data_IF_447590495227
#
_entry.id   IF_447590495227
#
_cell.length_a   1.000
_cell.length_b   1.000
_cell.length_c   1.000
_cell.angle_alpha   90.00
_cell.angle_beta   90.00
_cell.angle_gamma   90.00
#
_symmetry.space_group_name_H-M   'P 1'
#
loop_
_entity.id
_entity.type
_entity.pdbx_description
1 polymer ?
2 non-polymer ?
3 water ?
#
# COMPACT_ATOMS: atom_id res chain seq x y z
N UNK A 2 -7.91 6.79 -0.22
CA UNK A 2 -7.33 8.08 0.24
C UNK A 2 -6.26 7.82 1.29
N UNK A 3 -5.62 8.90 1.75
CA UNK A 3 -4.59 8.78 2.76
C UNK A 3 -4.97 9.56 4.02
N UNK A 4 -4.85 8.93 5.16
CA UNK A 4 -5.18 9.58 6.41
C UNK A 4 -3.89 10.03 7.07
N UNK A 5 -3.79 11.31 7.39
CA UNK A 5 -2.61 11.82 8.06
C UNK A 5 -3.02 12.17 9.49
N UNK A 6 -2.43 11.48 10.45
CA UNK A 6 -2.74 11.73 11.85
C UNK A 6 -1.53 12.26 12.58
N UNK A 7 -1.75 13.23 13.47
CA UNK A 7 -0.67 13.83 14.24
C UNK A 7 -1.23 14.57 15.45
N UNK A 8 -0.35 15.14 16.25
CA UNK A 8 -0.78 15.91 17.42
C UNK A 8 -0.65 17.38 17.14
N UNK A 9 -1.72 18.13 17.36
CA UNK A 9 -1.67 19.56 17.14
C UNK A 9 -0.61 20.20 18.02
N UNK A 10 0.23 21.01 17.42
CA UNK A 10 1.27 21.74 18.14
C UNK A 10 2.25 20.91 18.96
N UNK A 11 2.58 19.71 18.50
CA UNK A 11 3.55 18.86 19.18
C UNK A 11 4.79 18.86 18.29
N UNK A 12 5.89 19.41 18.78
CA UNK A 12 7.09 19.46 17.97
C UNK A 12 6.80 20.19 16.66
N UNK A 13 7.18 19.56 15.54
CA UNK A 13 6.94 20.14 14.22
C UNK A 13 5.89 19.35 13.45
N UNK A 14 5.02 18.65 14.18
CA UNK A 14 3.98 17.83 13.56
C UNK A 14 3.12 18.58 12.54
N UNK A 15 2.59 19.75 12.91
CA UNK A 15 1.76 20.51 11.98
C UNK A 15 2.49 20.72 10.64
N UNK A 16 3.72 21.20 10.75
CA UNK A 16 4.56 21.53 9.62
C UNK A 16 5.09 20.36 8.79
N UNK A 17 5.49 19.28 9.45
CA UNK A 17 5.97 18.14 8.71
C UNK A 17 4.76 17.48 8.05
N UNK A 18 3.67 17.35 8.81
CA UNK A 18 2.46 16.73 8.29
C UNK A 18 1.87 17.52 7.11
N UNK A 19 1.95 18.85 7.17
CA UNK A 19 1.43 19.69 6.08
C UNK A 19 2.28 19.54 4.81
N UNK A 20 3.59 19.44 4.99
CA UNK A 20 4.53 19.27 3.89
C UNK A 20 4.25 17.93 3.19
N UNK A 21 4.03 16.87 3.96
CA UNK A 21 3.72 15.57 3.36
C UNK A 21 2.36 15.68 2.67
N UNK A 22 1.42 16.36 3.33
CA UNK A 22 0.09 16.53 2.76
C UNK A 22 0.14 17.28 1.42
N UNK A 23 0.98 18.30 1.34
CA UNK A 23 1.12 19.08 0.10
C UNK A 23 1.60 18.18 -1.04
N UNK A 24 2.58 17.34 -0.76
CA UNK A 24 3.11 16.46 -1.77
C UNK A 24 2.02 15.52 -2.24
N UNK A 25 1.24 15.02 -1.30
CA UNK A 25 0.15 14.11 -1.56
C UNK A 25 -1.01 14.65 -2.39
N UNK A 26 -1.47 15.87 -2.11
CA UNK A 26 -2.60 16.41 -2.87
C UNK A 26 -2.24 16.78 -4.30
N UNK A 27 -0.99 17.19 -4.54
CA UNK A 27 -0.55 17.54 -5.89
C UNK A 27 -0.75 16.35 -6.84
N UNK A 28 -0.63 15.13 -6.32
CA UNK A 28 -0.79 13.95 -7.16
C UNK A 28 -2.24 13.61 -7.35
N UNK A 29 -3.14 14.33 -6.67
CA UNK A 29 -4.55 14.03 -6.82
C UNK A 29 -5.14 13.08 -5.80
N UNK A 30 -4.38 12.74 -4.78
CA UNK A 30 -4.91 11.85 -3.75
C UNK A 30 -5.69 12.71 -2.74
N UNK A 31 -6.79 12.19 -2.20
CA UNK A 31 -7.58 12.94 -1.21
C UNK A 31 -6.97 12.70 0.16
N UNK A 32 -6.53 13.78 0.81
CA UNK A 32 -5.92 13.65 2.12
C UNK A 32 -6.85 13.99 3.28
N UNK A 33 -6.93 13.09 4.25
CA UNK A 33 -7.77 13.35 5.40
C UNK A 33 -6.89 13.54 6.62
N UNK A 35 -6.30 14.47 10.63
CA UNK A 35 -6.93 14.25 11.91
C UNK A 35 -5.99 14.66 13.03
N UNK A 36 -6.54 15.28 14.07
CA UNK A 36 -5.75 15.70 15.22
C UNK A 36 -6.05 14.64 16.28
N UNK A 37 -5.03 13.86 16.63
CA UNK A 37 -5.20 12.79 17.60
C UNK A 37 -5.62 13.28 18.98
N UNK A 38 -5.22 14.51 19.33
CA UNK A 38 -5.56 15.12 20.61
C UNK A 38 -7.05 15.35 20.76
N UNK A 39 -7.78 15.45 19.65
CA UNK A 39 -9.20 15.75 19.75
C UNK A 39 -10.19 15.03 18.82
N UNK A 40 -9.72 14.24 17.88
CA UNK A 40 -10.63 13.58 16.95
C UNK A 40 -11.55 12.55 17.61
N UNK A 41 -12.73 12.37 17.02
CA UNK A 41 -13.72 11.42 17.52
C UNK A 41 -13.32 10.00 17.09
N UNK A 42 -13.19 9.08 18.05
CA UNK A 42 -12.81 7.68 17.79
C UNK A 42 -13.65 6.93 16.75
N UNK A 43 -14.96 7.13 16.77
CA UNK A 43 -15.87 6.47 15.85
C UNK A 43 -15.62 6.78 14.38
N UNK A 44 -15.36 8.05 14.08
CA UNK A 44 -15.09 8.44 12.71
C UNK A 44 -13.67 8.04 12.34
N UNK A 45 -12.74 8.21 13.29
CA UNK A 45 -11.36 7.84 13.07
C UNK A 45 -11.34 6.42 12.53
N UNK A 46 -12.11 5.54 13.17
CA UNK A 46 -12.20 4.14 12.75
C UNK A 46 -12.55 3.97 11.27
N UNK A 47 -13.62 4.62 10.84
CA UNK A 47 -14.04 4.52 9.45
C UNK A 47 -12.98 5.15 8.55
N UNK A 48 -12.43 6.27 9.01
CA UNK A 48 -11.39 6.97 8.27
C UNK A 48 -10.19 6.04 8.03
N UNK A 49 -9.79 5.30 9.05
CA UNK A 49 -8.65 4.40 8.90
C UNK A 49 -8.91 3.19 8.02
N UNK A 50 -10.02 2.48 8.26
CA UNK A 50 -10.31 1.28 7.47
C UNK A 50 -10.42 1.49 5.96
N UNK A 51 -10.90 2.66 5.55
CA UNK A 51 -11.05 2.94 4.13
C UNK A 51 -9.81 3.62 3.55
N UNK A 52 -8.88 4.01 4.42
CA UNK A 52 -7.66 4.67 3.97
C UNK A 52 -6.81 3.72 3.15
N UNK A 53 -6.25 4.20 2.06
CA UNK A 53 -5.40 3.36 1.25
C UNK A 53 -4.02 3.45 1.91
N UNK A 54 -3.79 4.57 2.57
CA UNK A 54 -2.53 4.79 3.25
C UNK A 54 -2.72 5.56 4.52
N UNK A 55 -1.82 5.31 5.46
CA UNK A 55 -1.84 5.96 6.75
C UNK A 55 -0.48 6.64 6.99
N UNK A 56 -0.51 7.91 7.35
CA UNK A 56 0.71 8.65 7.66
C UNK A 56 0.55 9.07 9.12
N UNK A 57 1.54 8.74 9.94
CA UNK A 57 1.51 9.07 11.35
C UNK A 57 2.78 9.80 11.84
N UNK A 58 2.59 10.84 12.63
CA UNK A 58 3.74 11.54 13.19
C UNK A 58 4.02 10.79 14.48
N UNK A 59 5.27 10.73 14.93
CA UNK A 59 5.57 10.02 16.17
C UNK A 59 4.94 10.68 17.38
N UNK A 60 4.22 9.89 18.18
CA UNK A 60 3.55 10.38 19.39
C UNK A 60 4.36 10.08 20.64
N UNK A 61 4.47 11.07 21.53
CA UNK A 61 5.22 10.92 22.77
C UNK A 61 4.90 9.69 23.58
N UNK A 62 5.97 9.20 24.19
CA UNK A 62 6.03 8.06 25.10
C UNK A 62 4.88 7.90 26.07
N UNK A 63 4.61 8.95 26.85
CA UNK A 63 3.54 8.91 27.79
C UNK A 63 2.47 9.81 27.16
N UNK A 64 1.66 9.24 26.27
CA UNK A 64 0.58 9.95 25.58
C UNK A 64 -0.58 10.08 26.61
N UNK A 65 -1.45 11.05 26.39
CA UNK A 65 -2.58 11.29 27.28
C UNK A 65 -3.70 10.33 26.97
N UNK A 66 -4.80 10.49 27.69
CA UNK A 66 -5.95 9.63 27.50
C UNK A 66 -6.53 9.71 26.11
N UNK A 67 -6.63 10.91 25.57
CA UNK A 67 -7.27 10.99 24.29
C UNK A 67 -6.46 10.42 23.18
N UNK A 68 -5.18 10.79 23.15
CA UNK A 68 -4.27 10.34 22.12
C UNK A 68 -3.86 8.86 22.23
N UNK A 69 -3.88 8.29 23.42
CA UNK A 69 -3.53 6.88 23.55
C UNK A 69 -4.70 6.11 22.98
N UNK A 70 -5.90 6.64 23.23
CA UNK A 70 -7.12 6.01 22.74
C UNK A 70 -7.14 6.15 21.21
N UNK A 71 -6.73 7.32 20.75
CA UNK A 71 -6.68 7.59 19.31
C UNK A 71 -5.66 6.63 18.69
N UNK A 72 -4.48 6.55 19.30
CA UNK A 72 -3.41 5.70 18.82
C UNK A 72 -3.87 4.25 18.76
N UNK A 73 -4.44 3.75 19.86
CA UNK A 73 -4.94 2.38 19.92
C UNK A 73 -6.00 2.11 18.86
N UNK A 74 -6.80 3.13 18.57
CA UNK A 74 -7.85 2.98 17.59
C UNK A 74 -7.31 2.80 16.17
N UNK A 75 -6.15 3.41 15.89
CA UNK A 75 -5.52 3.28 14.58
C UNK A 75 -4.98 1.85 14.45
N UNK A 76 -4.24 1.41 15.46
CA UNK A 76 -3.68 0.06 15.44
C UNK A 76 -4.78 -0.98 15.32
N UNK A 77 -5.86 -0.78 16.06
CA UNK A 77 -6.99 -1.69 16.01
C UNK A 77 -7.61 -1.75 14.62
N UNK A 78 -7.68 -0.61 13.93
CA UNK A 78 -8.28 -0.59 12.60
C UNK A 78 -7.35 -0.77 11.40
N UNK A 79 -6.05 -0.59 11.60
CA UNK A 79 -5.11 -0.75 10.48
C UNK A 79 -5.07 -2.21 10.06
N UNK A 80 -4.88 -2.44 8.76
CA UNK A 80 -4.86 -3.80 8.25
C UNK A 80 -3.83 -4.01 7.15
N UNK A 81 -3.69 -5.26 6.72
CA UNK A 81 -2.71 -5.67 5.72
C UNK A 81 -2.76 -5.19 4.28
N UNK A 82 -3.77 -4.44 3.87
CA UNK A 82 -3.82 -3.99 2.48
C UNK A 82 -3.36 -2.54 2.30
N UNK A 83 -2.84 -1.93 3.36
CA UNK A 83 -2.43 -0.54 3.29
C UNK A 83 -0.97 -0.22 3.62
N UNK A 84 -0.56 1.01 3.27
CA UNK A 84 0.80 1.47 3.52
C UNK A 84 0.87 2.38 4.75
N UNK A 85 2.02 2.38 5.41
CA UNK A 85 2.23 3.20 6.58
C UNK A 85 3.42 4.14 6.33
N UNK A 86 3.17 5.43 6.48
CA UNK A 86 4.23 6.41 6.31
C UNK A 86 4.47 6.98 7.69
N UNK A 87 5.70 6.86 8.18
CA UNK A 87 6.04 7.37 9.49
C UNK A 87 7.01 8.56 9.39
N UNK A 88 6.85 9.52 10.29
CA UNK A 88 7.73 10.69 10.34
C UNK A 88 7.93 11.09 11.81
N UNK A 89 9.18 11.38 12.16
CA UNK A 89 9.48 11.79 13.52
C UNK A 89 9.00 13.22 13.70
N UNK A 90 8.16 13.45 14.70
CA UNK A 90 7.63 14.77 14.96
C UNK A 90 8.60 15.72 15.68
N UNK A 91 9.68 15.16 16.23
CA UNK A 91 10.70 15.92 16.96
C UNK A 91 10.06 16.63 18.15
N UNK A 92 9.29 15.88 18.92
CA UNK A 92 8.62 16.44 20.08
C UNK A 92 9.45 16.39 21.35
N UNK A 93 8.84 15.99 22.46
CA UNK A 93 9.56 15.93 23.72
C UNK A 93 10.05 14.54 24.02
N UNK A 94 9.20 13.76 24.66
CA UNK A 94 9.52 12.37 24.99
C UNK A 94 8.59 11.57 24.11
N UNK A 95 9.02 11.30 22.88
CA UNK A 95 8.18 10.56 21.94
C UNK A 95 8.63 9.16 21.57
N UNK A 96 7.66 8.34 21.16
CA UNK A 96 7.91 6.97 20.75
C UNK A 96 8.84 6.91 19.54
N UNK A 97 9.77 5.96 19.53
CA UNK A 97 10.73 5.79 18.43
C UNK A 97 10.04 5.29 17.16
N UNK A 98 10.48 5.80 16.00
CA UNK A 98 9.91 5.38 14.73
C UNK A 98 9.89 3.86 14.59
N UNK A 99 11.04 3.24 14.89
CA UNK A 99 11.20 1.79 14.79
C UNK A 99 10.12 0.99 15.52
N UNK A 100 9.74 1.44 16.73
CA UNK A 100 8.72 0.76 17.51
C UNK A 100 7.37 0.74 16.80
N UNK A 101 6.95 1.89 16.29
CA UNK A 101 5.69 1.99 15.56
C UNK A 101 5.77 1.14 14.31
N UNK A 102 6.88 1.27 13.59
CA UNK A 102 7.07 0.53 12.36
C UNK A 102 6.93 -0.98 12.56
N UNK A 103 7.44 -1.49 13.68
CA UNK A 103 7.34 -2.92 13.97
C UNK A 103 5.87 -3.31 14.09
N UNK A 104 5.13 -2.55 14.89
CA UNK A 104 3.70 -2.80 15.09
C UNK A 104 2.91 -2.86 13.80
N UNK A 105 3.12 -1.90 12.90
CA UNK A 105 2.41 -1.88 11.63
C UNK A 105 2.81 -3.03 10.69
N UNK A 106 4.10 -3.33 10.61
CA UNK A 106 4.49 -4.42 9.72
C UNK A 106 3.89 -5.73 10.23
N UNK A 107 3.76 -5.87 11.55
CA UNK A 107 3.18 -7.09 12.10
C UNK A 107 1.70 -7.22 11.78
N UNK A 108 1.04 -6.10 11.52
CA UNK A 108 -0.38 -6.14 11.16
C UNK A 108 -0.44 -6.40 9.68
N UNK A 109 0.73 -6.47 9.04
CA UNK A 109 0.81 -6.73 7.62
C UNK A 109 0.91 -5.51 6.71
N UNK A 110 1.25 -4.34 7.25
CA UNK A 110 1.35 -3.17 6.40
C UNK A 110 2.76 -3.00 5.81
N UNK A 111 2.86 -2.44 4.62
CA UNK A 111 4.18 -2.18 4.06
C UNK A 111 4.42 -0.65 4.22
N UNK A 112 5.65 -0.18 4.02
CA UNK A 112 5.93 1.25 4.20
C UNK A 112 5.42 2.06 3.02
N UNK A 113 4.87 3.24 3.29
CA UNK A 113 4.37 4.07 2.19
C UNK A 113 5.52 4.82 1.53
N UNK A 114 6.60 5.00 2.30
CA UNK A 114 7.82 5.68 1.87
C UNK A 114 8.85 5.45 2.99
N UNK A 115 10.14 5.73 2.74
CA UNK A 115 11.10 5.50 3.85
C UNK A 115 10.80 6.40 5.05
N UNK A 116 10.84 5.84 6.26
CA UNK A 116 10.57 6.66 7.44
C UNK A 116 11.33 7.99 7.39
N UNK A 117 10.65 9.09 7.73
CA UNK A 117 11.31 10.39 7.71
C UNK A 117 11.87 10.70 9.10
N UNK A 118 13.16 10.44 9.26
CA UNK A 118 13.85 10.64 10.53
C UNK A 118 14.41 12.03 10.77
N UNK A 119 13.78 12.81 11.63
CA UNK A 119 14.27 14.14 11.94
C UNK A 119 14.94 14.13 13.31
N UNK A 120 16.22 14.47 13.35
CA UNK A 120 17.00 14.49 14.58
C UNK A 120 17.55 15.89 14.84
N UNK A 121 16.73 16.89 14.56
CA UNK A 121 17.11 18.28 14.74
C UNK A 121 16.01 19.16 14.17
N UNK A 122 16.17 20.47 14.29
CA UNK A 122 15.18 21.40 13.77
C UNK A 122 14.97 21.16 12.27
N UNK A 123 13.73 20.83 11.88
CA UNK A 123 13.43 20.59 10.46
C UNK A 123 13.88 21.77 9.60
N UNK A 124 14.74 21.50 8.63
CA UNK A 124 15.21 22.53 7.73
C UNK A 124 14.38 22.45 6.45
N UNK A 125 14.66 23.32 5.50
CA UNK A 125 13.95 23.30 4.23
C UNK A 125 14.19 21.94 3.58
N UNK A 126 15.38 21.41 3.77
CA UNK A 126 15.75 20.12 3.23
C UNK A 126 14.77 19.04 3.71
N UNK A 127 14.55 19.00 5.02
CA UNK A 127 13.64 18.05 5.61
C UNK A 127 12.22 18.21 5.07
N UNK A 128 11.78 19.46 4.92
CA UNK A 128 10.44 19.73 4.42
C UNK A 128 10.30 19.32 2.96
N UNK A 129 11.40 19.40 2.21
CA UNK A 129 11.38 19.00 0.82
C UNK A 129 11.23 17.49 0.76
N UNK A 130 11.88 16.79 1.69
CA UNK A 130 11.81 15.33 1.76
C UNK A 130 10.39 14.88 2.14
N UNK A 131 9.75 15.60 3.06
CA UNK A 131 8.36 15.30 3.42
C UNK A 131 7.46 15.46 2.17
N UNK A 132 7.65 16.55 1.44
CA UNK A 132 6.85 16.81 0.25
C UNK A 132 7.10 15.74 -0.79
N UNK A 133 8.37 15.38 -0.97
CA UNK A 133 8.71 14.34 -1.94
C UNK A 133 8.15 12.99 -1.52
N UNK A 134 8.12 12.72 -0.22
CA UNK A 134 7.60 11.46 0.28
C UNK A 134 6.11 11.38 -0.03
N UNK A 135 5.41 12.52 0.13
CA UNK A 135 3.98 12.58 -0.13
C UNK A 135 3.70 12.38 -1.61
N UNK A 136 4.55 12.98 -2.43
CA UNK A 136 4.44 12.86 -3.87
C UNK A 136 4.62 11.42 -4.29
N UNK A 137 5.62 10.76 -3.71
CA UNK A 137 5.92 9.38 -4.06
C UNK A 137 4.80 8.43 -3.68
N UNK A 138 4.29 8.60 -2.47
CA UNK A 138 3.19 7.79 -2.01
C UNK A 138 2.00 8.01 -2.94
N UNK A 139 1.77 9.27 -3.28
CA UNK A 139 0.67 9.62 -4.16
C UNK A 139 0.74 8.96 -5.53
N UNK A 140 1.91 9.06 -6.14
CA UNK A 140 2.10 8.46 -7.45
C UNK A 140 1.98 6.93 -7.35
N UNK A 141 2.44 6.33 -6.25
CA UNK A 141 2.34 4.87 -6.11
C UNK A 141 0.88 4.44 -6.05
N UNK A 142 0.04 5.30 -5.48
CA UNK A 142 -1.39 5.00 -5.37
C UNK A 142 -2.11 5.33 -6.67
N UNK A 143 -1.79 6.48 -7.24
CA UNK A 143 -2.39 6.91 -8.52
C UNK A 143 -2.14 5.91 -9.64
N UNK A 144 -1.10 5.10 -9.50
CA UNK A 144 -0.75 4.10 -10.50
C UNK A 144 -1.30 2.71 -10.18
N UNK A 145 -1.59 2.44 -8.92
CA UNK A 145 -2.14 1.15 -8.52
C UNK A 145 -3.67 1.20 -8.65
N UNK A 146 -4.14 1.90 -9.67
CA UNK A 146 -5.57 2.05 -9.91
C UNK A 146 -5.90 2.19 -11.41
N UNK B 2 -20.85 -2.35 9.00
CA UNK B 2 -21.47 -2.64 7.69
C UNK B 2 -20.99 -3.98 7.14
N UNK B 3 -21.85 -4.64 6.38
CA UNK B 3 -21.51 -5.92 5.77
C UNK B 3 -21.90 -5.87 4.31
N UNK B 4 -20.99 -6.29 3.43
CA UNK B 4 -21.27 -6.29 2.01
C UNK B 4 -21.74 -7.68 1.62
N UNK B 5 -22.93 -7.76 1.02
CA UNK B 5 -23.42 -9.05 0.57
C UNK B 5 -23.36 -9.04 -0.94
N UNK B 6 -22.43 -9.81 -1.48
CA UNK B 6 -22.29 -9.87 -2.92
C UNK B 6 -22.83 -11.18 -3.46
N UNK B 7 -23.55 -11.11 -4.55
CA UNK B 7 -24.11 -12.31 -5.16
C UNK B 7 -24.56 -11.99 -6.57
N UNK B 8 -24.95 -13.03 -7.30
CA UNK B 8 -25.44 -12.85 -8.66
C UNK B 8 -26.97 -12.97 -8.63
N UNK B 9 -27.62 -12.03 -9.31
CA UNK B 9 -29.08 -11.96 -9.40
C UNK B 9 -29.70 -12.91 -10.43
N UNK B 10 -30.60 -13.76 -9.98
CA UNK B 10 -31.28 -14.71 -10.86
C UNK B 10 -30.45 -15.97 -11.08
N UNK B 11 -29.28 -16.02 -10.45
CA UNK B 11 -28.43 -17.18 -10.55
C UNK B 11 -28.74 -18.14 -9.39
N UNK B 12 -29.34 -19.28 -9.70
CA UNK B 12 -29.68 -20.22 -8.66
C UNK B 12 -30.59 -19.57 -7.65
N UNK B 13 -30.52 -20.00 -6.39
CA UNK B 13 -31.34 -19.43 -5.33
C UNK B 13 -30.63 -18.30 -4.58
N UNK B 14 -29.74 -17.59 -5.28
CA UNK B 14 -28.98 -16.47 -4.71
C UNK B 14 -29.85 -15.41 -4.06
N UNK B 15 -30.85 -14.95 -4.81
CA UNK B 15 -31.76 -13.91 -4.33
C UNK B 15 -32.30 -14.20 -2.94
N UNK B 16 -32.94 -15.37 -2.79
CA UNK B 16 -33.55 -15.78 -1.53
C UNK B 16 -32.57 -16.12 -0.40
N UNK B 17 -31.44 -16.73 -0.73
CA UNK B 17 -30.46 -17.05 0.32
C UNK B 17 -29.82 -15.76 0.83
N UNK B 18 -29.47 -14.87 -0.09
CA UNK B 18 -28.83 -13.60 0.31
C UNK B 18 -29.81 -12.77 1.15
N UNK B 19 -31.08 -12.73 0.74
CA UNK B 19 -32.04 -11.94 1.50
C UNK B 19 -32.34 -12.50 2.88
N UNK B 20 -32.28 -13.81 3.03
CA UNK B 20 -32.52 -14.42 4.34
C UNK B 20 -31.35 -14.06 5.27
N UNK B 21 -30.14 -14.13 4.76
CA UNK B 21 -28.97 -13.77 5.56
C UNK B 21 -29.10 -12.29 5.91
N UNK B 22 -29.49 -11.49 4.92
CA UNK B 22 -29.67 -10.06 5.15
C UNK B 22 -30.70 -9.75 6.23
N UNK B 23 -31.76 -10.57 6.32
CA UNK B 23 -32.79 -10.37 7.35
C UNK B 23 -32.23 -10.59 8.76
N UNK B 24 -31.38 -11.59 8.91
CA UNK B 24 -30.79 -11.86 10.20
C UNK B 24 -29.82 -10.76 10.62
N UNK B 25 -29.12 -10.21 9.64
CA UNK B 25 -28.14 -9.15 9.83
C UNK B 25 -28.75 -7.79 10.22
N UNK B 26 -29.74 -7.33 9.45
CA UNK B 26 -30.34 -6.03 9.75
C UNK B 26 -30.98 -5.95 11.12
N UNK B 27 -31.46 -7.07 11.64
CA UNK B 27 -32.08 -7.10 12.96
C UNK B 27 -31.09 -6.58 13.99
N UNK B 28 -29.86 -7.06 13.92
CA UNK B 28 -28.81 -6.68 14.87
C UNK B 28 -28.39 -5.22 14.72
N UNK B 29 -29.01 -4.51 13.80
CA UNK B 29 -28.68 -3.11 13.62
C UNK B 29 -27.50 -2.89 12.70
N UNK B 30 -27.00 -3.95 12.09
CA UNK B 30 -25.89 -3.79 11.17
C UNK B 30 -26.46 -3.30 9.84
N UNK B 31 -25.74 -2.39 9.18
CA UNK B 31 -26.16 -1.86 7.90
C UNK B 31 -25.73 -2.87 6.84
N UNK B 32 -26.66 -3.33 6.01
CA UNK B 32 -26.33 -4.33 4.98
C UNK B 32 -26.31 -3.76 3.57
N UNK B 33 -25.18 -3.88 2.88
CA UNK B 33 -25.03 -3.38 1.54
C UNK B 33 -25.09 -4.56 0.56
N UNK B 35 -25.01 -6.03 -3.30
CA UNK B 35 -24.39 -5.74 -4.58
C UNK B 35 -24.56 -6.93 -5.50
N UNK B 36 -24.89 -6.64 -6.77
CA UNK B 36 -25.06 -7.67 -7.77
C UNK B 36 -23.74 -7.66 -8.54
N UNK B 37 -22.95 -8.72 -8.39
CA UNK B 37 -21.64 -8.82 -9.03
C UNK B 37 -21.65 -8.73 -10.55
N UNK B 38 -22.85 -8.76 -11.14
CA UNK B 38 -22.98 -8.65 -12.58
C UNK B 38 -22.94 -7.20 -13.02
N UNK B 39 -23.57 -6.33 -12.22
CA UNK B 39 -23.66 -4.92 -12.57
C UNK B 39 -22.93 -3.86 -11.75
N UNK B 40 -22.45 -4.21 -10.56
CA UNK B 40 -21.78 -3.20 -9.74
C UNK B 40 -20.55 -2.55 -10.38
N UNK B 41 -20.47 -1.23 -10.32
CA UNK B 41 -19.33 -0.49 -10.86
C UNK B 41 -18.16 -0.76 -9.93
N UNK B 42 -17.05 -1.27 -10.47
CA UNK B 42 -15.85 -1.58 -9.67
C UNK B 42 -15.34 -0.40 -8.86
N UNK B 43 -15.77 0.82 -9.22
CA UNK B 43 -15.36 2.01 -8.50
C UNK B 43 -16.10 1.98 -7.16
N UNK B 44 -17.38 1.63 -7.23
CA UNK B 44 -18.22 1.56 -6.05
C UNK B 44 -17.85 0.30 -5.26
N UNK B 45 -17.83 -0.84 -5.95
CA UNK B 45 -17.50 -2.11 -5.32
C UNK B 45 -16.22 -2.03 -4.48
N UNK B 46 -15.16 -1.49 -5.07
CA UNK B 46 -13.90 -1.38 -4.35
C UNK B 46 -14.10 -0.59 -3.07
N UNK B 47 -14.96 0.42 -3.13
CA UNK B 47 -15.24 1.26 -1.98
C UNK B 47 -16.00 0.48 -0.90
N UNK B 48 -17.08 -0.16 -1.30
CA UNK B 48 -17.91 -0.95 -0.38
C UNK B 48 -17.11 -2.03 0.33
N UNK B 49 -16.27 -2.75 -0.41
CA UNK B 49 -15.47 -3.80 0.21
C UNK B 49 -14.44 -3.18 1.16
N UNK B 50 -13.89 -2.03 0.79
CA UNK B 50 -12.90 -1.35 1.62
C UNK B 50 -13.41 -1.04 3.01
N UNK B 51 -14.59 -0.42 3.08
CA UNK B 51 -15.19 -0.03 4.35
C UNK B 51 -15.94 -1.12 5.10
N UNK B 52 -16.37 -2.17 4.40
CA UNK B 52 -17.11 -3.27 5.02
C UNK B 52 -16.35 -3.95 6.14
N UNK B 53 -17.04 -4.27 7.23
CA UNK B 53 -16.39 -4.97 8.33
C UNK B 53 -16.60 -6.47 8.05
N UNK B 54 -17.61 -6.76 7.26
CA UNK B 54 -17.92 -8.14 6.94
C UNK B 54 -18.23 -8.28 5.46
N UNK B 55 -18.02 -9.48 4.97
CA UNK B 55 -18.29 -9.75 3.57
C UNK B 55 -19.04 -11.09 3.49
N UNK B 56 -20.13 -11.12 2.76
CA UNK B 56 -20.87 -12.38 2.58
C UNK B 56 -20.94 -12.52 1.07
N UNK B 57 -20.52 -13.67 0.57
CA UNK B 57 -20.47 -13.93 -0.86
C UNK B 57 -21.14 -15.26 -1.24
N UNK B 58 -21.94 -15.25 -2.30
CA UNK B 58 -22.59 -16.46 -2.74
C UNK B 58 -21.73 -17.06 -3.86
N UNK B 59 -21.47 -18.38 -3.80
CA UNK B 59 -20.64 -19.01 -4.82
C UNK B 59 -21.05 -18.65 -6.24
N UNK B 60 -20.11 -18.06 -7.00
CA UNK B 60 -20.36 -17.64 -8.38
C UNK B 60 -20.18 -18.82 -9.34
N UNK B 61 -20.74 -18.72 -10.56
CA UNK B 61 -20.63 -19.80 -11.53
C UNK B 61 -19.17 -20.10 -11.85
N UNK B 62 -18.87 -21.37 -12.15
CA UNK B 62 -17.50 -21.78 -12.45
C UNK B 62 -16.91 -21.09 -13.69
N UNK B 63 -17.75 -20.87 -14.70
CA UNK B 63 -17.34 -20.19 -15.92
C UNK B 63 -18.16 -18.91 -15.91
N UNK B 64 -17.61 -17.83 -15.31
CA UNK B 64 -18.27 -16.52 -15.19
C UNK B 64 -17.92 -15.43 -16.21
N UNK B 65 -18.84 -14.48 -16.36
CA UNK B 65 -18.69 -13.36 -17.28
C UNK B 65 -17.48 -12.50 -16.92
N UNK B 66 -17.04 -11.67 -17.86
CA UNK B 66 -15.90 -10.79 -17.62
C UNK B 66 -16.24 -9.78 -16.53
N UNK B 67 -17.51 -9.40 -16.45
CA UNK B 67 -17.95 -8.44 -15.45
C UNK B 67 -17.80 -9.07 -14.06
N UNK B 68 -18.35 -10.27 -13.91
CA UNK B 68 -18.30 -10.99 -12.65
C UNK B 68 -16.88 -11.26 -12.16
N UNK B 69 -16.03 -11.79 -13.04
CA UNK B 69 -14.66 -12.12 -12.70
C UNK B 69 -13.89 -10.92 -12.14
N UNK B 70 -14.10 -9.75 -12.75
CA UNK B 70 -13.41 -8.56 -12.29
C UNK B 70 -13.98 -8.12 -10.94
N UNK B 71 -15.26 -8.44 -10.73
CA UNK B 71 -15.93 -8.11 -9.48
C UNK B 71 -15.26 -8.90 -8.36
N UNK B 72 -15.18 -10.21 -8.55
CA UNK B 72 -14.57 -11.12 -7.59
C UNK B 72 -13.12 -10.75 -7.30
N UNK B 73 -12.36 -10.51 -8.37
CA UNK B 73 -10.95 -10.16 -8.25
C UNK B 73 -10.83 -8.90 -7.41
N UNK B 74 -11.71 -7.95 -7.65
CA UNK B 74 -11.73 -6.71 -6.89
C UNK B 74 -12.00 -7.02 -5.42
N UNK B 75 -12.96 -7.91 -5.18
CA UNK B 75 -13.28 -8.30 -3.82
C UNK B 75 -12.04 -8.95 -3.20
N UNK B 76 -11.47 -9.93 -3.90
CA UNK B 76 -10.28 -10.61 -3.41
C UNK B 76 -9.19 -9.55 -3.20
N UNK B 77 -9.07 -8.68 -4.18
CA UNK B 77 -8.08 -7.62 -4.16
C UNK B 77 -8.28 -6.61 -3.04
N UNK B 78 -9.50 -6.51 -2.51
CA UNK B 78 -9.75 -5.54 -1.45
C UNK B 78 -9.97 -6.12 -0.06
N UNK B 79 -10.13 -7.43 0.04
CA UNK B 79 -10.37 -8.06 1.34
C UNK B 79 -9.13 -8.01 2.22
N UNK B 80 -9.32 -7.88 3.52
CA UNK B 80 -8.20 -7.83 4.44
C UNK B 80 -8.45 -8.57 5.73
N UNK B 81 -7.37 -8.83 6.46
CA UNK B 81 -7.41 -9.56 7.72
C UNK B 81 -8.23 -8.94 8.83
N UNK B 82 -8.74 -7.73 8.65
CA UNK B 82 -9.53 -7.14 9.71
C UNK B 82 -11.04 -7.35 9.54
N UNK B 83 -11.42 -8.16 8.58
CA UNK B 83 -12.83 -8.41 8.36
C UNK B 83 -13.24 -9.89 8.41
N UNK B 84 -14.54 -10.11 8.45
CA UNK B 84 -15.10 -11.46 8.50
C UNK B 84 -15.66 -11.85 7.14
N UNK B 85 -15.82 -13.15 6.94
CA UNK B 85 -16.29 -13.66 5.67
C UNK B 85 -17.27 -14.81 5.87
N UNK B 86 -18.48 -14.67 5.34
CA UNK B 86 -19.47 -15.75 5.42
C UNK B 86 -19.72 -16.16 3.98
N UNK B 87 -19.88 -17.45 3.71
CA UNK B 87 -20.11 -17.90 2.34
C UNK B 87 -21.34 -18.78 2.23
N UNK B 88 -21.97 -18.80 1.05
CA UNK B 88 -23.10 -19.70 0.83
C UNK B 88 -23.11 -20.17 -0.62
N UNK B 89 -23.66 -21.37 -0.86
CA UNK B 89 -23.76 -21.91 -2.21
C UNK B 89 -24.94 -21.25 -2.91
N UNK B 90 -24.70 -20.67 -4.08
CA UNK B 90 -25.79 -20.03 -4.82
C UNK B 90 -26.67 -21.14 -5.38
N UNK B 91 -26.06 -22.29 -5.59
CA UNK B 91 -26.74 -23.47 -6.11
C UNK B 91 -27.44 -23.18 -7.44
N UNK B 92 -26.68 -22.66 -8.39
CA UNK B 92 -27.22 -22.33 -9.69
C UNK B 92 -26.77 -23.28 -10.78
N UNK B 93 -26.38 -24.49 -10.39
CA UNK B 93 -25.94 -25.47 -11.38
C UNK B 93 -24.46 -25.80 -11.47
N UNK B 94 -23.67 -24.91 -12.05
CA UNK B 94 -22.24 -25.14 -12.20
C UNK B 94 -21.42 -24.02 -11.57
N UNK B 95 -21.21 -24.11 -10.26
CA UNK B 95 -20.46 -23.07 -9.56
C UNK B 95 -19.24 -23.54 -8.78
N UNK B 96 -18.29 -22.62 -8.65
CA UNK B 96 -17.04 -22.85 -7.93
C UNK B 96 -17.30 -23.54 -6.59
N UNK B 97 -16.43 -24.50 -6.21
CA UNK B 97 -16.58 -25.24 -4.93
C UNK B 97 -16.54 -24.26 -3.76
N UNK B 98 -17.48 -24.37 -2.83
CA UNK B 98 -17.51 -23.45 -1.70
C UNK B 98 -16.28 -23.57 -0.81
N UNK B 99 -15.73 -24.77 -0.67
CA UNK B 99 -14.55 -24.97 0.15
C UNK B 99 -13.29 -24.29 -0.43
N UNK B 100 -13.28 -24.05 -1.73
CA UNK B 100 -12.13 -23.40 -2.33
C UNK B 100 -12.09 -21.98 -1.78
N UNK B 101 -13.26 -21.33 -1.74
CA UNK B 101 -13.34 -19.98 -1.22
C UNK B 101 -13.04 -19.94 0.28
N UNK B 102 -13.53 -20.95 1.01
CA UNK B 102 -13.28 -21.00 2.45
C UNK B 102 -11.78 -20.91 2.71
N UNK B 103 -11.02 -21.84 2.11
CA UNK B 103 -9.56 -21.87 2.27
C UNK B 103 -8.90 -20.56 1.81
N UNK B 104 -9.26 -20.09 0.62
CA UNK B 104 -8.71 -18.85 0.10
C UNK B 104 -8.82 -17.66 1.07
N UNK B 105 -10.04 -17.29 1.44
CA UNK B 105 -10.24 -16.16 2.33
C UNK B 105 -9.59 -16.37 3.69
N UNK B 106 -9.51 -17.63 4.13
CA UNK B 106 -8.92 -17.92 5.43
C UNK B 106 -7.44 -17.53 5.43
N UNK B 107 -6.76 -17.80 4.32
CA UNK B 107 -5.34 -17.47 4.22
C UNK B 107 -5.12 -15.97 4.06
N UNK B 108 -6.16 -15.25 3.65
CA UNK B 108 -6.03 -13.82 3.47
C UNK B 108 -6.12 -13.15 4.83
N UNK B 109 -6.47 -13.92 5.85
CA UNK B 109 -6.55 -13.39 7.19
C UNK B 109 -7.93 -13.10 7.75
N UNK B 110 -8.98 -13.30 6.96
CA UNK B 110 -10.34 -13.03 7.42
C UNK B 110 -10.87 -14.06 8.42
N UNK B 111 -11.66 -13.59 9.38
CA UNK B 111 -12.24 -14.51 10.35
C UNK B 111 -13.54 -15.04 9.74
N UNK B 112 -13.73 -16.36 9.75
CA UNK B 112 -14.96 -16.93 9.16
C UNK B 112 -16.18 -16.49 10.00
N UNK B 113 -17.10 -15.78 9.36
CA UNK B 113 -18.30 -15.26 10.04
C UNK B 113 -19.23 -16.35 10.60
N UNK B 114 -19.35 -17.46 9.86
CA UNK B 114 -20.18 -18.58 10.25
C UNK B 114 -19.83 -19.72 9.33
N UNK B 115 -20.25 -20.94 9.68
CA UNK B 115 -19.94 -22.09 8.82
C UNK B 115 -20.55 -21.83 7.45
N UNK B 116 -19.89 -22.31 6.38
CA UNK B 116 -20.43 -22.09 5.04
C UNK B 116 -21.86 -22.64 4.99
N UNK B 117 -22.75 -21.95 4.28
CA UNK B 117 -24.13 -22.41 4.17
C UNK B 117 -24.18 -23.31 2.94
N UNK B 118 -24.10 -24.60 3.21
CA UNK B 118 -24.13 -25.59 2.15
C UNK B 118 -25.56 -25.98 1.77
N UNK B 119 -25.84 -25.93 0.49
CA UNK B 119 -27.14 -26.32 -0.02
C UNK B 119 -26.82 -27.22 -1.21
N UNK B 120 -27.01 -28.53 -1.00
CA UNK B 120 -26.75 -29.52 -2.03
C UNK B 120 -27.87 -29.47 -3.06
N UNK B 121 -29.11 -29.42 -2.60
CA UNK B 121 -30.22 -29.36 -3.54
C UNK B 121 -31.11 -28.15 -3.18
N UNK B 122 -32.39 -28.24 -3.52
CA UNK B 122 -33.40 -27.20 -3.26
C UNK B 122 -33.48 -26.76 -1.79
N UNK B 123 -33.31 -25.46 -1.50
CA UNK B 123 -33.35 -24.88 -0.15
C UNK B 123 -34.72 -25.03 0.54
N UNK B 124 -34.68 -25.29 1.84
CA UNK B 124 -35.89 -25.49 2.64
C UNK B 124 -35.99 -24.49 3.79
N UNK B 125 -37.13 -24.49 4.48
CA UNK B 125 -37.31 -23.59 5.61
C UNK B 125 -36.16 -23.75 6.59
N UNK B 126 -35.60 -24.96 6.64
CA UNK B 126 -34.50 -25.25 7.54
C UNK B 126 -33.22 -24.53 7.08
N UNK B 127 -32.96 -24.55 5.78
CA UNK B 127 -31.78 -23.90 5.21
C UNK B 127 -31.93 -22.38 5.32
N UNK B 128 -33.15 -21.88 5.12
CA UNK B 128 -33.38 -20.46 5.20
C UNK B 128 -33.26 -19.99 6.64
N UNK B 129 -33.65 -20.84 7.57
CA UNK B 129 -33.54 -20.49 8.97
C UNK B 129 -32.06 -20.44 9.37
N UNK B 130 -31.24 -21.30 8.76
CA UNK B 130 -29.81 -21.32 9.02
C UNK B 130 -29.22 -20.00 8.49
N UNK B 131 -29.67 -19.58 7.31
CA UNK B 131 -29.21 -18.33 6.71
C UNK B 131 -29.47 -17.16 7.64
N UNK B 132 -30.70 -17.09 8.14
CA UNK B 132 -31.10 -16.01 9.01
C UNK B 132 -30.30 -16.00 10.29
N UNK B 133 -30.08 -17.18 10.86
CA UNK B 133 -29.31 -17.29 12.10
C UNK B 133 -27.83 -16.96 11.89
N UNK B 134 -27.31 -17.31 10.71
CA UNK B 134 -25.91 -17.02 10.37
C UNK B 134 -25.74 -15.50 10.29
N UNK B 135 -26.73 -14.85 9.69
CA UNK B 135 -26.67 -13.40 9.57
C UNK B 135 -26.69 -12.79 10.96
N UNK B 136 -27.50 -13.38 11.83
CA UNK B 136 -27.62 -12.90 13.20
C UNK B 136 -26.30 -13.11 13.94
N UNK B 137 -25.71 -14.27 13.80
CA UNK B 137 -24.43 -14.55 14.46
C UNK B 137 -23.36 -13.56 13.99
N UNK B 138 -23.33 -13.27 12.69
CA UNK B 138 -22.35 -12.33 12.18
C UNK B 138 -22.64 -10.95 12.69
N UNK B 139 -23.92 -10.58 12.66
CA UNK B 139 -24.32 -9.27 13.14
C UNK B 139 -23.90 -9.07 14.58
N UNK B 140 -24.19 -10.03 15.44
CA UNK B 140 -23.82 -9.95 16.85
C UNK B 140 -22.31 -9.94 17.03
N UNK B 141 -21.59 -10.69 16.21
CA UNK B 141 -20.13 -10.73 16.28
C UNK B 141 -19.59 -9.33 16.03
N UNK B 142 -20.13 -8.67 15.01
CA UNK B 142 -19.72 -7.32 14.63
C UNK B 142 -20.12 -6.28 15.67
N UNK B 143 -21.27 -6.53 16.31
CA UNK B 143 -21.75 -5.62 17.34
C UNK B 143 -20.78 -5.65 18.53
N UNK B 144 -20.22 -6.83 18.81
CA UNK B 144 -19.29 -6.99 19.92
C UNK B 144 -17.99 -6.26 19.61
N UNK B 145 -17.56 -6.31 18.35
CA UNK B 145 -16.33 -5.64 17.94
C UNK B 145 -16.49 -4.11 18.03
N UNK C 2 11.51 -5.62 -12.17
CA UNK C 2 12.94 -5.83 -11.81
C UNK C 2 13.67 -4.49 -11.78
N UNK C 3 14.68 -4.40 -10.93
CA UNK C 3 15.39 -3.14 -10.82
C UNK C 3 16.81 -3.18 -11.38
N UNK C 4 17.21 -2.07 -12.01
CA UNK C 4 18.54 -1.94 -12.56
C UNK C 4 19.22 -0.78 -11.86
N UNK C 5 20.31 -1.07 -11.18
CA UNK C 5 21.06 -0.06 -10.45
C UNK C 5 22.30 0.34 -11.25
N UNK C 6 22.50 1.64 -11.43
CA UNK C 6 23.64 2.10 -12.20
C UNK C 6 24.63 2.91 -11.39
N UNK C 7 25.76 2.28 -11.06
CA UNK C 7 26.80 2.92 -10.28
C UNK C 7 28.11 2.98 -11.07
N UNK C 8 29.00 3.87 -10.65
CA UNK C 8 30.31 3.98 -11.30
C UNK C 8 31.38 3.46 -10.35
N UNK C 9 32.28 2.64 -10.88
CA UNK C 9 33.37 2.09 -10.09
C UNK C 9 34.35 3.21 -9.75
N UNK C 10 34.93 3.12 -8.56
CA UNK C 10 35.89 4.10 -8.10
C UNK C 10 35.48 5.56 -8.25
N UNK C 11 34.26 5.89 -7.83
CA UNK C 11 33.78 7.27 -7.87
C UNK C 11 32.91 7.46 -6.63
N UNK C 12 33.32 8.39 -5.77
CA UNK C 12 32.59 8.67 -4.55
C UNK C 12 32.26 7.40 -3.77
N UNK C 13 31.06 7.34 -3.21
CA UNK C 13 30.60 6.17 -2.46
C UNK C 13 29.51 5.51 -3.31
N UNK C 14 29.61 5.73 -4.61
CA UNK C 14 28.65 5.21 -5.58
C UNK C 14 28.38 3.72 -5.44
N UNK C 15 29.43 2.93 -5.24
CA UNK C 15 29.28 1.48 -5.11
C UNK C 15 28.64 1.03 -3.79
N UNK C 16 29.11 1.57 -2.67
CA UNK C 16 28.56 1.20 -1.37
C UNK C 16 27.09 1.64 -1.24
N UNK C 17 26.80 2.84 -1.75
CA UNK C 17 25.44 3.35 -1.70
C UNK C 17 24.53 2.44 -2.52
N UNK C 18 24.96 2.12 -3.74
CA UNK C 18 24.17 1.24 -4.61
C UNK C 18 23.96 -0.15 -3.99
N UNK C 19 24.98 -0.69 -3.32
CA UNK C 19 24.86 -1.99 -2.69
C UNK C 19 23.86 -1.96 -1.53
N UNK C 20 23.87 -0.88 -0.76
CA UNK C 20 22.97 -0.74 0.38
C UNK C 20 21.52 -0.73 -0.13
N UNK C 21 21.29 0.02 -1.20
CA UNK C 21 19.98 0.07 -1.80
C UNK C 21 19.68 -1.36 -2.29
N UNK C 22 20.66 -1.96 -2.96
CA UNK C 22 20.47 -3.30 -3.47
C UNK C 22 20.03 -4.34 -2.44
N UNK C 23 20.74 -4.39 -1.32
CA UNK C 23 20.40 -5.35 -0.28
C UNK C 23 18.97 -5.14 0.21
N UNK C 24 18.52 -3.89 0.21
CA UNK C 24 17.17 -3.60 0.64
C UNK C 24 16.13 -4.23 -0.26
N UNK C 25 16.35 -4.10 -1.57
CA UNK C 25 15.47 -4.68 -2.57
C UNK C 25 15.40 -6.21 -2.51
N UNK C 26 16.55 -6.87 -2.62
CA UNK C 26 16.55 -8.33 -2.60
C UNK C 26 15.84 -8.89 -1.38
N UNK C 27 15.81 -8.12 -0.30
CA UNK C 27 15.15 -8.58 0.92
C UNK C 27 13.64 -8.67 0.75
N UNK C 28 13.10 -7.99 -0.27
CA UNK C 28 11.66 -8.04 -0.52
C UNK C 28 11.34 -9.09 -1.57
N UNK C 29 12.33 -9.45 -2.38
CA UNK C 29 12.13 -10.46 -3.40
C UNK C 29 12.35 -9.98 -4.82
N UNK C 30 12.47 -8.67 -5.00
CA UNK C 30 12.67 -8.08 -6.31
C UNK C 30 14.03 -8.45 -6.89
N UNK C 31 14.07 -8.68 -8.21
CA UNK C 31 15.32 -9.03 -8.87
C UNK C 31 16.08 -7.76 -9.18
N UNK C 32 17.38 -7.74 -8.89
CA UNK C 32 18.19 -6.56 -9.15
C UNK C 32 19.28 -6.80 -10.19
N UNK C 33 19.67 -5.74 -10.88
CA UNK C 33 20.70 -5.79 -11.89
C UNK C 33 21.72 -4.70 -11.58
N UNK C 35 24.78 -2.56 -12.41
CA UNK C 35 25.44 -2.16 -13.63
C UNK C 35 26.50 -1.09 -13.44
N UNK C 36 27.71 -1.40 -13.91
CA UNK C 36 28.82 -0.47 -13.82
C UNK C 36 28.81 0.38 -15.09
N UNK C 37 28.43 1.64 -14.96
CA UNK C 37 28.38 2.54 -16.11
C UNK C 37 29.79 2.77 -16.64
N UNK C 38 30.77 2.67 -15.76
CA UNK C 38 32.17 2.85 -16.12
C UNK C 38 32.58 1.85 -17.18
N UNK C 39 31.92 0.70 -17.20
CA UNK C 39 32.19 -0.36 -18.16
C UNK C 39 31.05 -1.36 -18.27
N UNK C 40 30.05 -1.03 -19.09
CA UNK C 40 28.91 -1.91 -19.29
C UNK C 40 28.69 -2.20 -20.78
N UNK C 41 28.18 -3.39 -21.08
CA UNK C 41 27.90 -3.79 -22.46
C UNK C 41 26.60 -3.14 -22.92
N UNK C 42 26.70 -2.02 -23.65
CA UNK C 42 25.53 -1.26 -24.16
C UNK C 42 24.42 -2.06 -24.83
N UNK C 43 24.77 -3.16 -25.47
CA UNK C 43 23.77 -3.99 -26.14
C UNK C 43 22.88 -4.69 -25.13
N UNK C 44 23.21 -4.54 -23.85
CA UNK C 44 22.43 -5.15 -22.79
C UNK C 44 21.94 -4.13 -21.77
N UNK C 45 22.66 -3.02 -21.67
CA UNK C 45 22.25 -1.96 -20.76
C UNK C 45 20.93 -1.49 -21.37
N UNK C 46 20.95 -1.24 -22.67
CA UNK C 46 19.77 -0.77 -23.39
C UNK C 46 18.74 -1.90 -23.58
N UNK C 47 18.94 -3.00 -22.87
CA UNK C 47 18.02 -4.13 -22.94
C UNK C 47 17.38 -4.31 -21.56
N UNK C 48 18.19 -4.14 -20.52
CA UNK C 48 17.71 -4.30 -19.14
C UNK C 48 17.02 -3.02 -18.66
N UNK C 49 17.54 -1.87 -19.05
CA UNK C 49 16.96 -0.59 -18.65
C UNK C 49 15.54 -0.48 -19.21
N UNK C 50 15.24 -1.28 -20.23
CA UNK C 50 13.92 -1.25 -20.85
C UNK C 50 12.95 -2.24 -20.21
N UNK C 51 13.41 -3.49 -20.05
CA UNK C 51 12.56 -4.52 -19.45
C UNK C 51 12.47 -4.34 -17.94
N UNK C 52 13.06 -3.26 -17.44
CA UNK C 52 13.04 -2.98 -16.01
C UNK C 52 11.89 -2.07 -15.60
N UNK C 53 11.32 -2.37 -14.44
CA UNK C 53 10.22 -1.59 -13.88
C UNK C 53 10.78 -0.44 -13.05
N UNK C 54 11.99 -0.65 -12.52
CA UNK C 54 12.61 0.39 -11.71
C UNK C 54 14.07 0.63 -12.00
N UNK C 55 14.49 1.88 -11.94
CA UNK C 55 15.89 2.24 -12.18
C UNK C 55 16.44 3.09 -11.04
N UNK C 56 17.61 2.71 -10.54
CA UNK C 56 18.26 3.47 -9.49
C UNK C 56 19.59 3.99 -10.05
N UNK C 57 19.87 5.27 -9.84
CA UNK C 57 21.11 5.86 -10.35
C UNK C 57 21.81 6.81 -9.41
N UNK C 58 23.14 6.75 -9.42
CA UNK C 58 23.92 7.66 -8.60
C UNK C 58 24.26 8.85 -9.47
N UNK C 59 24.40 10.03 -8.88
CA UNK C 59 24.74 11.19 -9.68
C UNK C 59 26.03 10.96 -10.45
N UNK C 60 26.01 11.15 -11.78
CA UNK C 60 27.20 10.95 -12.62
C UNK C 60 28.24 12.04 -12.34
N UNK C 61 29.48 11.82 -12.79
CA UNK C 61 30.53 12.81 -12.55
C UNK C 61 30.31 14.05 -13.42
N UNK C 62 31.22 15.02 -13.27
CA UNK C 62 31.15 16.24 -14.09
C UNK C 62 32.14 15.99 -15.24
N UNK C 63 33.40 15.73 -14.89
CA UNK C 63 34.42 15.47 -15.91
C UNK C 63 34.44 13.99 -16.29
N UNK C 64 34.63 13.07 -15.32
CA UNK C 64 34.66 11.64 -15.64
C UNK C 64 33.43 11.18 -16.42
N UNK C 65 32.40 12.03 -16.46
CA UNK C 65 31.17 11.72 -17.15
C UNK C 65 31.39 11.49 -18.64
N UNK C 66 32.30 12.27 -19.22
CA UNK C 66 32.60 12.14 -20.65
C UNK C 66 33.19 10.79 -21.03
N UNK C 67 33.53 9.98 -20.03
CA UNK C 67 34.10 8.66 -20.28
C UNK C 67 33.03 7.76 -20.89
N UNK C 68 32.02 7.42 -20.10
CA UNK C 68 30.94 6.60 -20.61
C UNK C 68 29.61 7.23 -20.29
N UNK C 69 29.29 8.26 -21.05
CA UNK C 69 28.01 8.95 -20.93
C UNK C 69 27.26 8.26 -22.05
N UNK C 70 27.99 7.39 -22.75
CA UNK C 70 27.46 6.61 -23.86
C UNK C 70 26.66 5.47 -23.26
N UNK C 71 26.41 5.57 -21.95
CA UNK C 71 25.65 4.58 -21.22
C UNK C 71 24.55 5.31 -20.46
N UNK C 72 24.89 6.51 -19.98
CA UNK C 72 23.95 7.35 -19.25
C UNK C 72 22.93 7.88 -20.24
N UNK C 73 23.41 8.36 -21.38
CA UNK C 73 22.52 8.88 -22.42
C UNK C 73 21.82 7.72 -23.11
N UNK C 74 22.24 6.49 -22.79
CA UNK C 74 21.63 5.30 -23.36
C UNK C 74 20.46 4.90 -22.47
N UNK C 75 20.73 4.79 -21.16
CA UNK C 75 19.69 4.44 -20.20
C UNK C 75 18.59 5.49 -20.37
N UNK C 76 19.03 6.74 -20.42
CA UNK C 76 18.18 7.90 -20.57
C UNK C 76 17.40 7.81 -21.89
N UNK C 77 17.94 7.05 -22.84
CA UNK C 77 17.28 6.89 -24.14
C UNK C 77 16.39 5.65 -24.20
N UNK C 78 16.57 4.71 -23.27
CA UNK C 78 15.76 3.49 -23.24
C UNK C 78 14.80 3.47 -22.06
N UNK C 79 14.63 4.63 -21.42
CA UNK C 79 13.74 4.72 -20.27
C UNK C 79 12.35 5.15 -20.74
N UNK C 80 11.31 4.47 -20.24
CA UNK C 80 9.96 4.87 -20.59
C UNK C 80 9.22 5.51 -19.40
N UNK C 81 7.90 5.72 -19.55
CA UNK C 81 7.10 6.34 -18.50
C UNK C 81 6.38 5.39 -17.54
N UNK C 82 6.43 4.09 -17.82
CA UNK C 82 5.76 3.13 -16.95
C UNK C 82 6.69 2.62 -15.84
N UNK C 83 7.78 3.33 -15.58
CA UNK C 83 8.71 2.85 -14.56
C UNK C 83 9.11 3.88 -13.51
N UNK C 84 9.60 3.38 -12.38
CA UNK C 84 10.01 4.22 -11.26
C UNK C 84 11.50 4.58 -11.30
N UNK C 85 11.82 5.81 -10.90
CA UNK C 85 13.20 6.27 -10.88
C UNK C 85 13.65 6.71 -9.49
N UNK C 86 14.70 6.06 -8.99
CA UNK C 86 15.23 6.43 -7.68
C UNK C 86 16.67 6.90 -7.85
N UNK C 87 17.00 8.03 -7.26
CA UNK C 87 18.36 8.56 -7.39
C UNK C 87 19.07 8.80 -6.06
N UNK C 88 20.40 8.85 -6.11
CA UNK C 88 21.22 9.10 -4.92
C UNK C 88 22.51 9.82 -5.31
N UNK C 89 23.01 10.66 -4.41
CA UNK C 89 24.27 11.37 -4.66
C UNK C 89 25.41 10.38 -4.42
N UNK C 90 26.22 10.14 -5.43
CA UNK C 90 27.34 9.20 -5.33
C UNK C 90 28.48 9.78 -4.50
N UNK C 91 28.48 11.10 -4.37
CA UNK C 91 29.47 11.84 -3.61
C UNK C 91 30.90 11.81 -4.14
N UNK C 92 31.07 12.27 -5.36
CA UNK C 92 32.39 12.36 -5.98
C UNK C 92 32.70 13.83 -5.93
N UNK C 93 33.86 14.24 -6.43
CA UNK C 93 34.23 15.66 -6.42
C UNK C 93 33.20 16.65 -6.96
N UNK C 94 32.94 16.59 -8.26
CA UNK C 94 31.97 17.48 -8.90
C UNK C 94 30.95 16.60 -9.61
N UNK C 95 29.80 16.43 -8.96
CA UNK C 95 28.71 15.58 -9.48
C UNK C 95 27.62 16.32 -10.25
N UNK C 96 26.91 15.56 -11.08
CA UNK C 96 25.79 16.12 -11.83
C UNK C 96 24.68 16.26 -10.78
N UNK C 97 24.22 17.49 -10.50
CA UNK C 97 23.17 17.73 -9.52
C UNK C 97 22.07 16.67 -9.60
N UNK C 98 21.71 16.09 -8.46
CA UNK C 98 20.68 15.04 -8.43
C UNK C 98 19.31 15.54 -8.85
N UNK C 99 18.98 16.77 -8.47
CA UNK C 99 17.69 17.34 -8.81
C UNK C 99 17.51 17.50 -10.32
N UNK C 100 18.51 18.08 -10.98
CA UNK C 100 18.45 18.27 -12.41
C UNK C 100 18.28 16.93 -13.12
N UNK C 101 18.93 15.90 -12.60
CA UNK C 101 18.84 14.58 -13.19
C UNK C 101 17.46 13.96 -12.97
N UNK C 102 16.75 14.45 -11.95
CA UNK C 102 15.41 13.94 -11.69
C UNK C 102 14.46 14.68 -12.62
N UNK C 103 14.68 15.99 -12.75
CA UNK C 103 13.86 16.82 -13.62
C UNK C 103 13.86 16.23 -15.04
N UNK C 104 15.00 15.66 -15.42
CA UNK C 104 15.15 15.07 -16.74
C UNK C 104 14.45 13.73 -16.88
N UNK C 105 14.31 13.01 -15.77
CA UNK C 105 13.64 11.71 -15.79
C UNK C 105 12.12 11.79 -15.66
N UNK C 106 11.64 12.84 -15.01
CA UNK C 106 10.21 13.01 -14.85
C UNK C 106 9.62 13.31 -16.24
N UNK C 107 10.32 14.17 -16.97
CA UNK C 107 9.87 14.58 -18.31
C UNK C 107 9.82 13.43 -19.31
N UNK C 108 10.12 12.22 -18.86
CA UNK C 108 10.05 11.06 -19.73
C UNK C 108 8.88 10.24 -19.24
N UNK C 109 8.20 10.78 -18.22
CA UNK C 109 7.04 10.10 -17.67
C UNK C 109 7.33 9.13 -16.52
N UNK C 110 8.54 9.17 -15.96
CA UNK C 110 8.84 8.28 -14.85
C UNK C 110 8.41 8.89 -13.53
N UNK C 111 7.89 8.07 -12.63
CA UNK C 111 7.52 8.55 -11.32
C UNK C 111 8.71 8.17 -10.42
N UNK C 112 8.93 8.93 -9.36
CA UNK C 112 10.03 8.65 -8.44
C UNK C 112 9.72 7.49 -7.51
N UNK C 113 10.67 6.58 -7.35
CA UNK C 113 10.46 5.43 -6.48
C UNK C 113 10.46 5.84 -4.99
N UNK C 114 11.37 6.73 -4.65
CA UNK C 114 11.50 7.23 -3.28
C UNK C 114 12.20 8.58 -3.37
N UNK C 115 12.25 9.34 -2.26
CA UNK C 115 12.91 10.65 -2.29
C UNK C 115 14.40 10.50 -2.57
N UNK C 116 14.97 11.41 -3.36
CA UNK C 116 16.40 11.35 -3.69
C UNK C 116 17.24 11.17 -2.44
N UNK C 117 18.17 10.23 -2.48
CA UNK C 117 19.06 10.01 -1.38
C UNK C 117 20.18 11.05 -1.52
N UNK C 118 20.04 12.18 -0.83
CA UNK C 118 21.03 13.23 -0.89
C UNK C 118 22.13 13.01 0.14
N UNK C 119 23.37 13.30 -0.26
CA UNK C 119 24.49 13.15 0.64
C UNK C 119 25.60 14.12 0.25
N UNK C 120 25.80 15.15 1.06
CA UNK C 120 26.80 16.18 0.80
C UNK C 120 28.10 15.99 1.57
N UNK C 121 28.15 14.99 2.45
CA UNK C 121 29.35 14.71 3.22
C UNK C 121 29.55 13.21 3.25
N UNK C 122 30.59 12.76 3.95
CA UNK C 122 30.84 11.33 4.04
C UNK C 122 29.58 10.66 4.60
N UNK C 123 29.12 9.60 3.92
CA UNK C 123 27.92 8.85 4.33
C UNK C 123 28.03 8.26 5.74
N UNK C 124 27.11 8.65 6.60
CA UNK C 124 27.04 8.16 7.97
C UNK C 124 26.15 6.92 7.93
N UNK C 125 25.91 6.30 9.08
CA UNK C 125 25.06 5.12 9.07
C UNK C 125 23.60 5.49 8.72
N UNK C 126 23.20 6.73 8.96
CA UNK C 126 21.83 7.14 8.64
C UNK C 126 21.62 7.09 7.11
N UNK C 127 22.60 7.59 6.36
CA UNK C 127 22.54 7.57 4.90
C UNK C 127 22.41 6.11 4.41
N UNK C 128 23.31 5.25 4.86
CA UNK C 128 23.23 3.84 4.46
C UNK C 128 21.87 3.25 4.89
N UNK C 129 21.33 3.73 5.99
CA UNK C 129 20.04 3.24 6.48
C UNK C 129 18.94 3.72 5.54
N UNK C 130 19.08 4.94 5.04
CA UNK C 130 18.12 5.52 4.11
C UNK C 130 18.16 4.71 2.81
N UNK C 131 19.36 4.31 2.41
CA UNK C 131 19.51 3.52 1.19
C UNK C 131 18.79 2.18 1.30
N UNK C 132 18.95 1.53 2.44
CA UNK C 132 18.32 0.23 2.67
C UNK C 132 16.79 0.32 2.77
N UNK C 133 16.29 1.36 3.44
CA UNK C 133 14.84 1.48 3.56
C UNK C 133 14.25 1.93 2.22
N UNK C 134 15.04 2.61 1.41
CA UNK C 134 14.53 3.05 0.10
C UNK C 134 14.35 1.83 -0.78
N UNK C 135 15.39 0.98 -0.84
CA UNK C 135 15.30 -0.24 -1.63
C UNK C 135 14.17 -1.12 -1.15
N UNK C 136 13.96 -1.15 0.16
CA UNK C 136 12.89 -1.95 0.74
C UNK C 136 11.52 -1.39 0.36
N UNK C 137 11.37 -0.07 0.45
CA UNK C 137 10.11 0.58 0.11
C UNK C 137 9.79 0.26 -1.35
N UNK C 138 10.72 0.64 -2.22
CA UNK C 138 10.60 0.40 -3.67
C UNK C 138 10.29 -1.06 -3.93
N UNK C 139 11.00 -1.93 -3.22
CA UNK C 139 10.79 -3.35 -3.37
C UNK C 139 9.36 -3.75 -3.08
N UNK C 140 8.88 -3.38 -1.89
CA UNK C 140 7.51 -3.71 -1.51
C UNK C 140 6.44 -3.13 -2.43
N UNK C 141 6.70 -1.96 -3.03
CA UNK C 141 5.72 -1.37 -3.93
C UNK C 141 5.67 -2.14 -5.25
N UNK C 142 6.83 -2.54 -5.76
CA UNK C 142 6.90 -3.28 -7.00
C UNK C 142 6.34 -4.68 -6.83
N UNK C 143 6.71 -5.34 -5.75
CA UNK C 143 6.24 -6.69 -5.49
C UNK C 143 4.71 -6.72 -5.35
N UNK C 144 4.15 -5.66 -4.79
CA UNK C 144 2.70 -5.59 -4.65
C UNK C 144 2.02 -5.53 -6.03
N UNK C 145 2.58 -4.75 -6.94
CA UNK C 145 2.02 -4.62 -8.27
C UNK C 145 2.13 -5.94 -9.04
N UNK C 146 3.20 -6.68 -8.81
CA UNK C 146 3.39 -7.96 -9.48
C UNK C 146 2.36 -8.95 -8.98
N UNK C 147 2.14 -8.96 -7.68
CA UNK C 147 1.17 -9.87 -7.08
C UNK C 147 -0.18 -9.67 -7.76
N UNK C 148 -0.58 -8.42 -7.95
CA UNK C 148 -1.86 -8.08 -8.58
C UNK C 148 -1.98 -8.57 -10.02
N UNK C 149 -0.95 -8.32 -10.82
CA UNK C 149 -0.97 -8.76 -12.22
C UNK C 149 -0.93 -10.28 -12.26
N UNK C 150 -0.11 -10.88 -11.41
CA UNK C 150 -0.01 -12.33 -11.35
C UNK C 150 -1.35 -12.88 -10.91
N UNK C 152 -4.17 -11.92 -11.08
CA UNK C 152 -5.23 -11.82 -12.07
C UNK C 152 -5.20 -13.04 -12.98
N UNK C 153 -4.00 -13.42 -13.41
CA UNK C 153 -3.81 -14.57 -14.30
C UNK C 153 -4.46 -15.85 -13.79
N UNK C 154 -4.25 -16.18 -12.52
CA UNK C 154 -4.81 -17.39 -11.95
C UNK C 154 -6.19 -17.19 -11.34
#
# INVERSE_FOLDING_TARGET
>A
XSVLIGYLSDYGYSDRLSQAIGRGLVKTGVAVEXVDLRAVDPQELIEAVSSARGIVLGTPPSQPSEAVATALSTIFAAAHNKQAIGLFDSYGGDDEPIDALLAQFRNLGLHTAFPPIRVKDQPTEAIYQQCEESGTDLGQWLTRADAIQTXKSLEHHHHHH
>B
XSVLIGYLSDYGYSDRLSQAIGRGLVKTGVAVEXVDLRAVDPQELIEAVSSARGIVLGTPPSQPSEAVATALSTIFAAAHNKQAIGLFDSYGGDDEPIDALLAQFRNLGLHTAFPPIRVKDQPTEAIYQQCEESGTDLGQWLTRADAIQTXKSLEHHHHHH
>C
XSVLIGYLSDYGYSDRLSQAIGRGLVKTGVAVEXVDLRAVDPQELIEAVSSARGIVLGTPPSQPSEAVATALSTIFAAAHNKQAIGLFDSYGGDDEPIDALLAQFRNLGLHTAFPPIRVKDQPTEAIYQQCEESGTDLGQWLTRADAIQTXKSLEHHHHHH
#
